data_IF_734802127591
#
_entry.id   IF_734802127591
#
_cell.length_a   1.000
_cell.length_b   1.000
_cell.length_c   1.000
_cell.angle_alpha   90.00
_cell.angle_beta   90.00
_cell.angle_gamma   90.00
#
_symmetry.space_group_name_H-M   'P 1'
#
loop_
_entity.id
_entity.type
_entity.pdbx_description
1 polymer ?
#
# COMPACT_ATOMS: atom_id res chain seq x y z
N UNK A 1 19.00 67.94 -20.84
CA UNK A 1 19.44 66.93 -20.73
C UNK A 1 18.18 65.67 -19.77
N UNK A 2 17.45 65.20 -21.00
CA UNK A 2 16.30 64.15 -20.47
C UNK A 2 16.96 62.70 -19.96
N UNK A 3 17.01 62.59 -18.85
CA UNK A 3 17.45 61.27 -18.68
C UNK A 3 16.18 60.33 -19.67
N UNK A 4 16.70 59.20 -19.78
CA UNK A 4 15.58 58.10 -20.59
C UNK A 4 15.02 57.00 -19.01
N UNK A 5 13.75 57.62 -19.16
CA UNK A 5 13.17 56.51 -18.11
C UNK A 5 13.38 55.12 -18.27
N UNK A 6 13.92 54.05 -17.63
CA UNK A 6 14.28 52.91 -17.81
C UNK A 6 12.78 52.64 -17.00
N UNK A 7 11.92 52.21 -17.72
CA UNK A 7 11.27 51.17 -17.82
C UNK A 7 11.13 49.76 -17.28
N UNK A 8 11.58 49.59 -15.86
CA UNK A 8 11.77 47.95 -15.12
C UNK A 8 10.56 47.18 -15.44
N UNK A 9 10.21 46.69 -16.18
CA UNK A 9 9.18 45.84 -16.63
C UNK A 9 9.81 44.54 -15.85
N UNK A 10 9.20 44.57 -14.31
CA UNK A 10 9.31 43.20 -13.25
C UNK A 10 8.15 42.41 -14.17
N UNK A 11 8.86 41.57 -14.62
CA UNK A 11 7.87 40.32 -14.96
C UNK A 11 8.22 39.58 -13.97
N UNK A 12 6.32 39.75 -13.09
CA UNK A 12 6.79 38.61 -12.17
C UNK A 12 6.23 37.62 -12.80
N UNK A 13 7.10 36.51 -12.90
CA UNK A 13 7.04 35.28 -13.10
C UNK A 13 6.35 35.05 -11.80
N UNK A 14 4.83 34.43 -12.20
CA UNK A 14 4.09 33.56 -11.08
C UNK A 14 4.50 32.15 -11.13
N UNK A 15 5.38 32.09 -10.47
CA UNK A 15 5.80 30.15 -10.48
C UNK A 15 4.39 29.69 -9.84
N UNK A 16 3.62 29.19 -10.66
CA UNK A 16 2.05 28.03 -10.36
C UNK A 16 3.37 26.67 -9.48
N UNK A 17 3.76 26.83 -8.27
CA UNK A 17 4.30 25.73 -7.78
C UNK A 17 2.86 24.97 -7.55
N UNK A 18 2.84 24.18 -8.21
CA UNK A 18 1.67 22.81 -8.12
C UNK A 18 2.30 22.23 -6.98
N UNK A 19 1.32 22.17 -5.98
CA UNK A 19 1.39 21.35 -4.91
C UNK A 19 1.99 20.00 -5.30
N UNK A 20 3.60 19.43 -4.86
CA UNK A 20 3.23 17.94 -5.27
C UNK A 20 2.47 17.16 -4.79
N UNK A 21 1.71 16.61 -5.39
CA UNK A 21 1.00 15.14 -5.16
C UNK A 21 1.29 13.92 -4.68
N UNK A 22 2.22 14.29 -3.07
CA UNK A 22 3.34 13.06 -2.75
C UNK A 22 1.96 11.83 -2.14
N UNK A 23 2.09 10.84 -2.95
CA UNK A 23 1.88 9.31 -2.29
C UNK A 23 2.80 8.99 -1.43
N UNK A 24 1.47 8.64 -0.15
CA UNK A 24 2.61 8.16 1.14
C UNK A 24 2.69 7.33 0.96
N UNK A 25 3.45 6.62 1.65
CA UNK A 25 3.97 4.96 1.72
C UNK A 25 3.76 4.68 3.31
N UNK A 26 2.91 3.81 3.24
CA UNK A 26 2.52 3.17 4.66
C UNK A 26 2.88 1.61 4.88
N UNK A 27 3.26 1.29 5.98
CA UNK A 27 3.78 0.09 6.02
C UNK A 27 3.10 -0.43 7.62
N UNK A 28 3.21 -1.94 7.08
CA UNK A 28 2.40 -2.75 8.14
C UNK A 28 3.45 -4.39 8.32
N UNK A 29 3.76 -4.92 9.50
CA UNK A 29 4.24 -5.78 9.83
C UNK A 29 3.41 -7.00 10.79
N UNK A 30 3.59 -7.97 10.32
CA UNK A 30 2.76 -9.46 10.75
C UNK A 30 3.29 -10.37 10.89
N UNK A 31 3.29 -11.24 12.26
CA UNK A 31 3.65 -12.51 12.52
C UNK A 31 2.26 -13.61 12.11
N UNK A 32 2.51 -14.45 11.52
CA UNK A 32 1.86 -15.19 11.10
C UNK A 32 2.33 -16.71 11.78
N UNK A 33 1.20 -17.42 12.79
CA UNK A 33 1.60 -18.65 13.74
C UNK A 33 0.35 -19.27 13.10
N UNK A 34 0.96 -20.47 12.99
CA UNK A 34 -0.48 -21.37 12.72
C UNK A 34 -1.49 -21.54 11.85
N UNK A 35 -1.03 -20.30 10.75
CA UNK A 35 -1.50 -20.07 9.40
C UNK A 35 -2.79 -19.28 10.13
N UNK A 36 -2.34 -17.66 10.90
CA UNK A 36 -3.60 -16.89 11.14
C UNK A 36 -2.35 -15.67 11.69
N UNK A 37 -3.35 -14.22 12.00
CA UNK A 37 -2.51 -13.20 12.68
C UNK A 37 -3.22 -13.26 13.94
N UNK A 38 -4.48 -13.26 13.97
CA UNK A 38 -5.35 -12.47 15.20
C UNK A 38 -6.61 -12.96 14.77
N UNK A 39 -7.72 -13.41 15.79
CA UNK A 39 -9.32 -13.92 15.50
C UNK A 39 -9.70 -12.31 16.43
N UNK A 40 -10.34 -11.49 16.24
CA UNK A 40 -10.72 -11.15 14.21
C UNK A 40 -9.58 -10.93 13.75
N UNK A 41 -9.54 -11.50 12.09
CA UNK A 41 -8.36 -10.92 11.28
C UNK A 41 -8.28 -9.16 11.37
N UNK A 42 -6.93 -8.60 11.32
CA UNK A 42 -7.16 -7.25 11.62
C UNK A 42 -7.30 -6.82 10.02
N UNK A 43 -7.38 -4.89 9.52
CA UNK A 43 -7.26 -4.78 8.53
C UNK A 43 -6.54 -3.53 8.58
N UNK A 44 -5.82 -3.40 7.98
CA UNK A 44 -5.00 -2.51 7.39
C UNK A 44 -5.24 -1.58 6.16
N UNK A 45 -5.75 -0.05 7.18
CA UNK A 45 -6.34 1.00 6.40
C UNK A 45 -4.82 2.04 5.54
N UNK A 46 -5.43 1.96 4.22
CA UNK A 46 -4.60 2.93 3.01
C UNK A 46 -5.16 3.60 2.60
N UNK A 47 -4.65 4.93 2.25
CA UNK A 47 -5.30 5.87 1.38
C UNK A 47 -5.64 4.95 -0.13
N UNK A 48 -6.15 5.66 -0.77
CA UNK A 48 -6.44 5.39 -2.14
C UNK A 48 -5.20 6.51 -3.11
N UNK A 49 -4.30 5.74 -3.56
CA UNK A 49 -3.41 6.62 -4.37
C UNK A 49 -2.17 6.06 -3.88
N UNK A 50 -1.88 5.97 -2.30
CA UNK A 50 -0.40 5.06 -1.28
C UNK A 50 -0.43 4.10 -1.89
N UNK A 51 1.15 4.18 -0.95
CA UNK A 51 1.99 2.29 -1.71
C UNK A 51 1.97 2.14 -0.22
N UNK A 52 1.17 0.83 -0.21
CA UNK A 52 1.31 0.11 1.03
C UNK A 52 2.39 -0.78 0.93
N UNK A 53 3.58 -1.03 2.06
CA UNK A 53 4.25 -2.03 2.15
C UNK A 53 4.08 -3.18 3.43
N UNK A 54 3.44 -4.38 2.77
CA UNK A 54 3.38 -5.64 4.33
C UNK A 54 4.15 -6.06 4.09
N UNK A 55 4.77 -6.31 5.58
CA UNK A 55 6.01 -7.69 5.86
C UNK A 55 5.49 -8.34 6.52
N UNK A 56 5.23 -9.30 6.16
CA UNK A 56 4.84 -11.32 7.23
C UNK A 56 5.68 -11.94 7.20
N UNK A 57 6.06 -12.56 8.72
CA UNK A 57 6.87 -13.48 8.83
C UNK A 57 6.17 -14.74 9.31
N UNK A 58 6.64 -16.20 8.72
CA UNK A 58 5.36 -17.14 9.25
C UNK A 58 6.39 -18.21 10.09
N UNK A 59 5.36 -19.02 10.57
CA UNK A 59 5.98 -20.34 11.34
C UNK A 59 5.99 -21.16 10.24
N UNK A 60 5.56 -21.75 9.14
CA UNK A 60 5.20 -22.76 8.41
C UNK A 60 5.18 -21.68 6.73
N UNK A 61 5.73 -22.82 5.75
CA UNK A 61 4.96 -22.46 4.46
C UNK A 61 4.06 -22.09 4.12
N UNK A 62 3.57 -21.35 3.60
CA UNK A 62 2.01 -20.55 3.25
C UNK A 62 2.31 -19.73 1.94
N UNK A 63 1.32 -20.30 0.90
CA UNK A 63 0.97 -19.23 -0.49
C UNK A 63 0.52 -18.25 0.01
N UNK A 64 0.17 -17.06 0.05
CA UNK A 64 -1.07 -15.65 0.22
C UNK A 64 -1.37 -15.37 -1.32
N UNK A 65 -2.80 -15.34 -1.00
CA UNK A 65 -3.38 -14.92 -2.22
C UNK A 65 -4.01 -13.08 -1.81
N UNK A 66 -3.64 -12.17 -2.68
CA UNK A 66 -4.79 -10.56 -2.12
C UNK A 66 -5.25 -10.97 -2.95
N UNK A 67 -7.09 -10.89 -2.98
CA UNK A 67 -8.10 -10.64 -3.53
C UNK A 67 -8.19 -9.83 -4.48
N UNK A 68 -8.42 -9.19 -5.59
CA UNK A 68 -9.04 -8.08 -6.40
C UNK A 68 -7.84 -7.47 -6.81
N UNK A 69 -6.54 -7.54 -5.94
CA UNK A 69 -5.32 -6.88 -6.77
C UNK A 69 -4.42 -8.24 -7.38
N UNK A 70 -4.79 -9.49 -7.59
CA UNK A 70 -4.50 -10.59 -7.91
C UNK A 70 -2.92 -10.75 -7.36
N UNK A 71 -2.53 -10.43 -6.45
CA UNK A 71 -1.04 -10.75 -5.81
C UNK A 71 -1.23 -11.77 -5.54
N UNK A 72 -0.03 -12.76 -5.37
CA UNK A 72 0.26 -13.64 -4.62
C UNK A 72 1.94 -13.20 -3.78
N UNK A 73 1.92 -13.99 -2.67
CA UNK A 73 3.08 -13.93 -1.83
C UNK A 73 3.23 -15.29 -0.85
N UNK A 74 4.57 -15.75 -1.16
CA UNK A 74 4.71 -16.65 -0.79
C UNK A 74 5.74 -16.54 0.60
N UNK A 75 5.50 -17.29 1.47
CA UNK A 75 5.79 -17.10 2.89
C UNK A 75 6.53 -18.71 3.13
N UNK A 76 7.99 -18.82 3.55
CA UNK A 76 9.06 -19.51 4.05
C UNK A 76 9.47 -19.43 5.47
N UNK A 77 9.36 -20.48 6.13
CA UNK A 77 9.47 -20.30 7.42
C UNK A 77 11.09 -19.46 8.22
N UNK A 78 10.29 -18.50 9.02
CA UNK A 78 11.09 -17.91 9.88
C UNK A 78 12.16 -16.68 8.71
N UNK A 79 11.44 -16.83 7.10
CA UNK A 79 12.58 -15.24 6.33
C UNK A 79 11.32 -14.48 5.98
N UNK A 80 11.35 -13.38 6.16
CA UNK A 80 10.17 -12.11 6.21
C UNK A 80 9.80 -12.21 4.64
N UNK A 81 8.87 -12.03 4.31
CA UNK A 81 8.42 -11.60 2.95
C UNK A 81 7.86 -10.45 3.08
N UNK A 82 7.68 -9.52 1.81
CA UNK A 82 7.46 -8.36 1.61
C UNK A 82 6.45 -8.17 0.14
N UNK A 83 5.37 -7.61 0.18
CA UNK A 83 4.33 -7.37 -0.68
C UNK A 83 4.04 -5.29 -0.79
N UNK A 84 4.87 -5.60 -1.72
CA UNK A 84 4.47 -4.27 -2.14
C UNK A 84 3.48 -3.86 -2.99
N UNK A 85 2.54 -2.80 -2.85
CA UNK A 85 0.96 -2.79 -3.31
C UNK A 85 0.74 -1.03 -3.69
N UNK A 86 0.39 -0.63 -4.89
CA UNK A 86 0.07 0.40 -5.22
C UNK A 86 -1.53 0.61 -5.06
N UNK A 87 -2.49 1.12 -3.89
CA UNK A 87 -3.37 1.01 -3.56
C UNK A 87 -4.74 1.59 -4.24
N UNK A 88 -4.28 1.46 -5.77
CA UNK A 88 -5.61 1.90 -6.83
C UNK A 88 -7.07 1.80 -6.67
N UNK A 89 -7.41 0.68 -6.47
CA UNK A 89 -8.55 0.34 -6.15
C UNK A 89 -9.21 0.48 -5.12
N UNK A 90 -9.78 1.22 -4.84
CA UNK A 90 -10.65 1.32 -2.85
C UNK A 90 -11.42 0.22 -2.92
N UNK A 91 -11.83 -0.40 -1.81
CA UNK A 91 -12.63 -1.19 -1.33
C UNK A 91 -11.84 -2.28 0.30
N UNK A 92 -12.37 -3.43 0.51
CA UNK A 92 -11.50 -4.48 1.39
C UNK A 92 -11.55 -5.36 0.38
N UNK A 93 -9.88 -6.01 0.41
CA UNK A 93 -9.97 -7.15 0.08
C UNK A 93 -9.21 -7.65 1.19
N UNK A 94 -9.46 -9.70 0.80
CA UNK A 94 -8.96 -10.43 2.14
C UNK A 94 -7.58 -10.59 1.15
N UNK A 95 -6.59 -10.96 2.08
CA UNK A 95 -5.51 -12.08 1.86
C UNK A 95 -5.20 -12.94 2.70
N UNK A 96 -5.79 -13.85 1.84
CA UNK A 96 -5.67 -15.43 2.15
C UNK A 96 -4.95 -16.36 1.82
N UNK A 97 -4.77 -17.57 2.66
CA UNK A 97 -4.34 -18.65 1.77
C UNK A 97 -4.94 -19.43 0.91
N UNK A 98 -3.83 -19.66 -0.40
CA UNK A 98 -3.80 -20.22 -1.81
C UNK A 98 -3.38 -21.44 -1.92
N UNK A 99 -4.05 -22.52 -2.54
CA UNK A 99 -3.55 -23.69 -3.04
C UNK A 99 -4.34 -24.79 -2.79
N UNK A 100 -3.87 -25.71 -2.46
CA UNK A 100 -4.77 -26.98 -2.25
C UNK A 100 -5.08 -27.05 -1.01
N UNK A 101 -6.32 -27.05 -0.71
CA UNK A 101 -6.66 -27.46 1.48
C UNK A 101 -7.18 -26.16 1.24
N UNK A 102 -7.35 -25.32 0.24
CA UNK A 102 -7.31 -24.12 1.15
C UNK A 102 -8.51 -22.86 0.43
N UNK A 103 -9.85 -23.87 -0.39
CA UNK A 103 -10.59 -23.26 -1.23
C UNK A 103 -11.27 -22.22 -0.75
N UNK A 104 -11.62 -22.25 0.82
CA UNK A 104 -12.89 -21.59 1.53
C UNK A 104 -11.92 -21.06 2.68
N UNK A 105 -10.83 -20.74 3.00
CA UNK A 105 -9.81 -20.55 3.30
C UNK A 105 -9.78 -18.65 4.37
N UNK A 106 -10.01 -19.17 5.49
CA UNK A 106 -10.44 -17.96 6.20
C UNK A 106 -9.62 -16.39 6.05
N UNK A 107 -9.69 -14.83 5.68
CA UNK A 107 -8.42 -14.05 5.47
C UNK A 107 -7.59 -14.17 6.41
N UNK A 108 -6.41 -13.96 6.55
CA UNK A 108 -5.65 -13.59 7.42
C UNK A 108 -5.66 -12.03 8.07
N UNK A 109 -5.31 -11.12 7.01
CA UNK A 109 -5.89 -9.70 7.38
C UNK A 109 -6.73 -9.12 5.83
N UNK A 110 -7.23 -8.15 6.40
CA UNK A 110 -7.87 -7.21 4.99
C UNK A 110 -7.14 -6.16 4.71
N UNK A 111 -6.84 -6.05 3.57
CA UNK A 111 -6.24 -4.89 2.73
C UNK A 111 -8.00 -3.74 2.48
N UNK A 112 -7.91 -2.66 3.83
CA UNK A 112 -8.80 -1.92 3.16
C UNK A 112 -8.73 -0.42 2.39
N UNK A 113 -8.55 -0.23 1.51
CA UNK A 113 -7.99 1.00 0.73
C UNK A 113 -9.88 1.79 0.56
N UNK A 114 -8.99 2.94 0.95
CA UNK A 114 -9.94 4.18 1.50
C UNK A 114 -10.13 4.74 0.35
N UNK A 115 -11.16 5.27 -0.10
CA UNK A 115 -11.12 7.07 -1.16
C UNK A 115 -10.60 8.03 -0.85
N UNK A 116 -10.09 8.12 -1.71
CA UNK A 116 -9.89 10.06 -1.12
C UNK A 116 -10.82 10.63 -2.31
#
# INVERSE_FOLDING_TARGET
>A
MRLPRQYWLFATLTLLAGAPVWSAQQSASFEVRQQRIASPAPSVRVPQGDTLVLELRSDTALDLHLHGYDRMLSLKPGIPARLQLQAQAAGRFPLAAHGKGHHHAPALLYVEVIPR
#
